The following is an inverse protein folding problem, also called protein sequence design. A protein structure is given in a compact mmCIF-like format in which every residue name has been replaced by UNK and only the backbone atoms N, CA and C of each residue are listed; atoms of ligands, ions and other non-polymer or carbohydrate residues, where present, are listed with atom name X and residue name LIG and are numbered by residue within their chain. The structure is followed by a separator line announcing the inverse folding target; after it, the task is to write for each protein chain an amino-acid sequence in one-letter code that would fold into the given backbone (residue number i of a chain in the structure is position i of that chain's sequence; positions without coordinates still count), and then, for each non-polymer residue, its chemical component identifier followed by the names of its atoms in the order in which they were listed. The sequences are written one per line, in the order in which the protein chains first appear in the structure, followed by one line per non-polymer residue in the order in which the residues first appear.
data_IF_818419616412
#
_entry.id   IF_818419616412
#
_cell.length_a   1.000
_cell.length_b   1.000
_cell.length_c   1.000
_cell.angle_alpha   90.00
_cell.angle_beta   90.00
_cell.angle_gamma   90.00
#
_symmetry.space_group_name_H-M   'P 1'
#
loop_
_entity.id
_entity.type
_entity.pdbx_description
1 polymer ?
#
# COMPACT_ATOMS: atom_id res chain seq x y z
N UNK A 1 -12.46 8.71 5.99
CA UNK A 1 -11.51 9.51 5.18
C UNK A 1 -10.18 9.67 6.10
N UNK A 2 -9.11 9.53 5.61
CA UNK A 2 -7.99 9.49 6.09
C UNK A 2 -7.10 10.62 5.30
N UNK A 3 -6.12 11.41 5.82
CA UNK A 3 -4.98 12.31 5.57
C UNK A 3 -4.41 11.66 5.10
N UNK A 4 -3.18 12.35 4.32
CA UNK A 4 -2.06 11.88 4.13
C UNK A 4 -1.20 11.37 5.29
N UNK A 5 -0.62 12.67 6.08
CA UNK A 5 -0.64 12.44 7.21
C UNK A 5 -0.29 11.21 8.19
N UNK A 6 -2.53 10.38 7.88
CA UNK A 6 -2.46 9.71 8.65
C UNK A 6 -2.29 8.30 8.38
N UNK A 7 -2.20 8.56 7.07
CA UNK A 7 -1.27 7.05 6.09
C UNK A 7 0.15 7.04 6.42
N UNK A 8 0.82 8.12 6.29
CA UNK A 8 2.39 8.50 6.51
C UNK A 8 2.55 7.53 7.97
N UNK A 9 1.76 7.87 9.17
CA UNK A 9 2.41 7.72 10.68
C UNK A 9 1.93 6.25 10.62
N UNK A 10 1.30 5.59 9.75
CA UNK A 10 0.56 4.12 9.98
C UNK A 10 1.62 3.61 8.86
N UNK A 11 2.40 4.03 8.37
CA UNK A 11 2.97 3.39 7.37
C UNK A 11 4.51 3.20 8.22
N UNK A 12 5.26 4.34 8.95
CA UNK A 12 6.10 4.38 8.96
C UNK A 12 5.88 4.05 11.01
N UNK A 13 4.63 3.15 11.26
CA UNK A 13 4.86 2.56 12.88
C UNK A 13 5.22 1.15 13.09
N UNK A 14 5.19 0.42 11.10
CA UNK A 14 5.25 -0.82 11.16
C UNK A 14 7.12 -1.05 10.66
N UNK A 15 7.75 -1.64 11.22
CA UNK A 15 8.97 -1.92 11.91
C UNK A 15 9.48 -2.60 9.80
N UNK A 16 11.05 -2.25 10.27
CA UNK A 16 11.65 -2.33 8.51
C UNK A 16 10.69 -0.77 7.35
N UNK A 17 10.38 -0.44 7.89
CA UNK A 17 9.76 0.49 6.51
C UNK A 17 10.34 2.04 6.68
N UNK A 18 11.17 2.06 5.86
CA UNK A 18 12.26 3.42 5.04
C UNK A 18 11.16 4.04 4.58
N UNK A 19 10.75 5.32 4.89
CA UNK A 19 10.02 6.16 4.19
C UNK A 19 11.55 7.06 3.00
N UNK A 20 10.88 7.41 1.81
CA UNK A 20 12.26 7.92 0.83
C UNK A 20 10.96 9.23 0.19
N UNK A 21 11.80 9.92 0.20
CA UNK A 21 10.98 11.10 -0.92
C UNK A 21 11.52 10.70 -2.42
N UNK A 22 10.55 10.17 -3.02
CA UNK A 22 10.25 10.13 -4.64
C UNK A 22 10.01 11.16 -5.28
N UNK A 23 11.02 11.86 -5.95
CA UNK A 23 10.39 13.17 -6.57
C UNK A 23 9.63 14.51 -5.35
N UNK A 24 8.15 14.14 -5.41
CA UNK A 24 7.28 14.73 -4.73
C UNK A 24 5.99 13.96 -4.40
N UNK A 25 6.70 12.60 -3.89
CA UNK A 25 5.55 11.54 -3.69
C UNK A 25 6.67 11.11 -2.45
N UNK A 26 5.94 10.23 -1.32
CA UNK A 26 6.09 9.67 -0.20
C UNK A 26 6.37 8.33 -0.49
N UNK A 27 7.18 7.72 -0.53
CA UNK A 27 7.60 6.06 -0.93
C UNK A 27 7.57 5.16 0.19
N UNK A 28 7.05 4.38 0.73
CA UNK A 28 7.38 3.30 1.59
C UNK A 28 7.74 2.47 1.06
N UNK A 29 8.91 1.73 2.00
CA UNK A 29 9.70 0.48 1.17
C UNK A 29 10.20 -0.40 2.43
N UNK A 30 10.33 -1.42 2.35
CA UNK A 30 10.99 -2.47 3.28
C UNK A 30 12.20 -2.90 2.47
N UNK A 31 13.32 -2.17 3.14
CA UNK A 31 14.43 -2.75 2.81
C UNK A 31 14.53 -2.42 0.66
N UNK A 32 14.47 -3.27 0.19
CA UNK A 32 14.69 -2.98 -1.36
C UNK A 32 13.63 -3.05 -2.08
N UNK A 33 12.19 -3.22 -1.54
CA UNK A 33 11.01 -3.49 -2.31
C UNK A 33 9.85 -2.18 -1.78
N UNK A 34 9.31 -1.98 -2.73
CA UNK A 34 8.01 -0.33 -1.98
C UNK A 34 7.20 -1.70 -2.20
N UNK A 35 6.38 -0.86 -0.98
CA UNK A 35 4.98 -1.57 -0.70
C UNK A 35 3.82 -0.65 -1.05
N UNK A 36 4.50 0.74 -0.44
CA UNK A 36 3.12 1.34 -0.41
C UNK A 36 3.77 3.00 -0.96
N UNK A 37 3.29 3.71 -1.74
CA UNK A 37 3.21 5.13 -2.47
C UNK A 37 1.90 6.12 -2.21
N UNK A 38 2.44 6.93 -1.66
CA UNK A 38 1.60 8.36 -0.99
C UNK A 38 1.50 9.15 -1.91
N UNK A 39 0.52 9.20 -2.55
CA UNK A 39 0.99 10.64 -3.94
C UNK A 39 -0.52 12.07 -2.90
N UNK A 40 0.48 12.65 -2.63
CA UNK A 40 -0.46 14.12 -1.60
C UNK A 40 -1.23 14.75 -3.18
N UNK A 41 -0.49 15.30 -3.58
CA UNK A 41 -1.31 15.71 -4.98
C UNK A 41 -2.79 15.45 -5.40
N UNK A 42 -3.30 14.24 -5.64
CA UNK A 42 -3.96 13.56 -5.53
C UNK A 42 -5.10 12.54 -4.74
N UNK A 43 -4.28 12.89 -2.89
CA UNK A 43 -5.24 12.39 -1.97
C UNK A 43 -4.83 10.91 -2.17
N UNK A 44 -4.20 10.02 -2.81
CA UNK A 44 -4.28 8.93 -3.71
C UNK A 44 -2.93 8.19 -2.80
N UNK A 45 -3.55 6.98 -2.33
CA UNK A 45 -2.45 5.90 -1.59
C UNK A 45 -2.65 5.22 -2.82
N UNK A 46 -1.34 4.28 -2.93
CA UNK A 46 -1.06 2.70 -3.65
C UNK A 46 -0.40 1.84 -2.87
N UNK A 47 -0.74 0.55 -3.10
CA UNK A 47 -0.33 -0.69 -2.11
C UNK A 47 -0.10 -1.59 -2.98
N UNK A 48 0.78 -2.42 -2.48
CA UNK A 48 1.53 -3.44 -3.48
C UNK A 48 0.60 -4.63 -2.83
N UNK A 49 -0.70 -4.99 -2.78
CA UNK A 49 -0.98 -6.54 -2.51
C UNK A 49 -0.71 -7.81 -3.23
N UNK A 50 -1.49 -8.69 -2.80
CA UNK A 50 -1.76 -9.76 -3.72
C UNK A 50 -2.48 -9.59 -4.33
N UNK A 51 -2.54 -10.24 -5.89
CA UNK A 51 -3.77 -9.95 -6.84
C UNK A 51 -4.97 -10.24 -6.00
N UNK A 52 -5.02 -11.41 -4.98
CA UNK A 52 -6.07 -12.64 -4.02
C UNK A 52 -6.79 -11.08 -3.39
N UNK A 53 -6.11 -10.38 -2.53
CA UNK A 53 -6.72 -9.24 -1.90
C UNK A 53 -6.97 -8.48 -2.67
N UNK A 54 -5.92 -7.64 -3.54
CA UNK A 54 -6.68 -6.73 -3.90
C UNK A 54 -8.18 -7.28 -4.71
N UNK A 55 -8.40 -8.04 -5.29
CA UNK A 55 -9.79 -8.58 -5.89
C UNK A 55 -10.66 -8.78 -4.73
N UNK A 56 -10.58 -8.92 -3.39
CA UNK A 56 -11.43 -8.74 -2.38
C UNK A 56 -11.59 -7.35 -1.50
N UNK A 57 -10.23 -6.66 -1.53
CA UNK A 57 -10.89 -4.70 -1.46
C UNK A 57 -11.56 -4.43 -2.69
N UNK A 58 -11.14 -4.77 -3.71
CA UNK A 58 -12.23 -4.15 -5.02
C UNK A 58 -13.43 -4.16 -4.28
N UNK A 59 -13.81 -5.83 -4.38
CA UNK A 59 -15.37 -5.90 -4.42
C UNK A 59 -15.69 -5.56 -2.83
N UNK A 60 -14.73 -5.56 -1.99
CA UNK A 60 -15.19 -4.94 -0.06
C UNK A 60 -15.41 -3.42 -0.85
N UNK A 61 -14.78 -2.95 -1.31
CA UNK A 61 -15.44 -1.36 -1.17
C UNK A 61 -14.84 -0.72 -2.73
N UNK A 62 -14.79 -0.95 -3.68
CA UNK A 62 -15.12 -0.79 -5.24
C UNK A 62 -14.74 0.96 -5.66
N UNK A 63 -15.66 2.00 -4.16
CA UNK A 63 -15.43 3.53 -3.96
C UNK A 63 -14.11 3.82 -4.17
N UNK A 64 -13.63 3.16 -2.77
CA UNK A 64 -12.00 3.68 -2.75
C UNK A 64 -10.95 2.70 -2.80
N UNK A 65 -11.31 1.54 -3.71
CA UNK A 65 -9.96 0.72 -4.17
C UNK A 65 -10.28 0.33 -5.47
N UNK A 66 -9.02 0.68 -6.37
CA UNK A 66 -9.08 0.45 -7.65
C UNK A 66 -7.95 -0.31 -8.06
N UNK A 67 -8.10 -1.17 -8.98
CA UNK A 67 -6.75 -1.60 -9.70
C UNK A 67 -6.01 -0.63 -10.30
N UNK A 68 -4.57 -0.47 -10.53
CA UNK A 68 -3.59 -0.41 -11.56
C UNK A 68 -3.68 -0.70 -12.86
N UNK A 69 -3.98 0.53 -13.14
CA UNK A 69 -3.56 -0.04 -15.01
C UNK A 69 -2.34 -0.90 -15.30
N UNK A 70 -2.54 -1.65 -16.60
CA UNK A 70 -1.04 -2.19 -17.07
C UNK A 70 -0.90 -2.99 -16.14
N UNK A 71 0.86 -3.63 -16.30
CA UNK A 71 1.41 -4.61 -15.17
C UNK A 71 1.40 -4.63 -13.88
N UNK A 72 1.18 -3.19 -12.83
CA UNK A 72 1.16 -3.06 -12.07
C UNK A 72 -0.23 -3.90 -11.37
N UNK A 73 -1.20 -4.00 -11.73
CA UNK A 73 -2.44 -4.26 -11.28
C UNK A 73 -2.18 -5.80 -10.88
N UNK A 74 -2.05 -6.24 -12.70
CA UNK A 74 -1.48 -7.86 -12.35
C UNK A 74 -0.89 -8.44 -11.07
N UNK A 75 0.26 -7.47 -11.14
CA UNK A 75 1.00 -7.87 -9.49
C UNK A 75 0.68 -7.51 -8.27
N UNK A 76 -0.57 -7.06 -8.05
CA UNK A 76 -1.51 -7.17 -6.84
C UNK A 76 -1.34 -5.27 -6.30
N UNK A 77 -0.56 -4.24 -7.43
CA UNK A 77 -0.88 -2.92 -6.98
C UNK A 77 -1.96 -2.48 -7.21
N UNK A 78 -2.55 -1.89 -6.44
CA UNK A 78 -4.12 -1.30 -6.42
C UNK A 78 -4.21 0.56 -5.80
N UNK A 79 -4.97 0.94 -6.08
CA UNK A 79 -5.09 2.81 -5.75
C UNK A 79 -5.99 2.75 -5.02
N UNK A 80 -5.90 3.21 -3.55
CA UNK A 80 -7.08 3.96 -2.57
C UNK A 80 -6.64 5.39 -2.55
N UNK A 81 -8.24 5.47 -2.45
CA UNK A 81 -8.70 6.82 -2.53
C UNK A 81 -8.67 7.19 -0.97
N UNK A 82 -7.62 8.14 -0.71
CA UNK A 82 -7.68 8.76 0.66
C UNK A 82 -8.88 9.41 1.15
N UNK A 83 -9.49 9.93 0.18
CA UNK A 83 -10.99 11.04 1.09
C UNK A 83 -11.74 9.96 0.99
N UNK A 84 -11.94 8.94 -0.04
CA UNK A 84 -13.07 8.10 0.56
C UNK A 84 -12.69 6.55 1.36
N UNK A 85 -11.57 6.08 1.61
CA UNK A 85 -11.46 4.84 2.37
C UNK A 85 -11.38 5.36 4.00
N UNK A 86 -11.49 4.56 4.70
CA UNK A 86 -12.14 4.41 6.32
C UNK A 86 -10.52 4.25 6.71
N UNK A 87 -10.03 4.40 8.03
CA UNK A 87 -8.89 4.37 8.64
C UNK A 87 -8.78 3.11 8.60
N UNK A 88 -9.82 2.33 8.92
CA UNK A 88 -9.48 0.85 9.78
C UNK A 88 -9.16 -0.45 8.03
N UNK A 89 -9.97 0.13 7.24
CA UNK A 89 -10.05 -0.50 5.78
C UNK A 89 -8.24 -0.04 5.35
N UNK A 90 -8.13 1.19 5.16
CA UNK A 90 -6.44 1.83 4.94
C UNK A 90 -5.24 0.80 5.51
N UNK A 91 -5.95 0.55 6.88
CA UNK A 91 -5.16 0.02 7.89
C UNK A 91 -4.45 -1.34 7.58
N UNK A 92 -5.96 -2.10 7.76
CA UNK A 92 -5.72 -3.32 7.11
C UNK A 92 -5.36 -3.52 5.76
N UNK A 93 -5.61 -2.84 4.70
CA UNK A 93 -4.84 -3.41 3.44
C UNK A 93 -3.59 -2.66 3.43
N UNK A 94 -2.79 -1.70 4.45
CA UNK A 94 -1.36 -1.96 4.83
C UNK A 94 -0.53 -2.71 5.24
N UNK A 95 -1.58 -3.70 6.57
CA UNK A 95 -0.94 -4.31 7.23
C UNK A 95 -0.68 -5.79 6.17
N UNK A 96 -1.67 -6.03 5.55
CA UNK A 96 -1.58 -7.17 4.43
C UNK A 96 -0.30 -6.88 3.78
N UNK A 97 -0.92 -6.01 2.92
CA UNK A 97 0.69 -5.46 1.90
C UNK A 97 2.06 -5.61 2.70
N UNK A 98 2.08 -5.01 3.87
CA UNK A 98 3.32 -5.29 4.91
C UNK A 98 3.56 -6.72 5.01
N UNK A 99 2.83 -7.41 5.41
CA UNK A 99 3.17 -8.90 5.90
C UNK A 99 3.14 -9.86 4.65
N UNK A 100 2.34 -9.22 3.19
CA UNK A 100 2.98 -9.93 1.97
C UNK A 100 4.96 -9.82 1.53
N UNK A 101 5.14 -8.67 1.87
CA UNK A 101 6.22 -8.35 1.65
C UNK A 101 7.45 -8.80 2.71
N UNK A 102 6.94 -8.97 4.01
CA UNK A 102 7.41 -9.43 5.17
C UNK A 102 7.74 -11.03 4.87
N UNK A 103 6.53 -11.75 4.51
CA UNK A 103 6.99 -12.93 4.23
C UNK A 103 7.33 -13.60 2.94
N UNK A 104 7.61 -12.72 2.13
CA UNK A 104 8.01 -13.03 0.31
C UNK A 104 9.51 -12.46 0.97
N UNK A 105 10.07 -11.15 1.96
CA UNK A 105 11.54 -11.56 2.37
C UNK A 105 11.85 -12.89 3.34
N UNK A 106 10.76 -13.31 4.37
CA UNK A 106 11.64 -13.98 4.99
C UNK A 106 11.96 -15.72 4.63
N UNK A 107 11.52 -15.95 3.30
CA UNK A 107 11.27 -16.75 2.20
C UNK A 107 12.45 -16.99 1.40
N UNK A 108 13.33 -15.93 0.84
CA UNK A 108 14.09 -15.64 0.76
C UNK A 108 15.66 -15.73 1.25
N UNK A 109 15.44 -15.01 3.03
CA UNK A 109 16.17 -15.40 4.03
C UNK A 109 17.04 -16.65 3.92
N UNK A 110 15.89 -17.39 3.57
CA UNK A 110 16.23 -19.41 4.06
C UNK A 110 16.66 -19.57 2.63
N UNK A 111 17.68 -19.66 1.77
CA UNK A 111 18.41 -19.98 0.70
C UNK A 111 19.72 -19.73 0.31
#
# INVERSE_FOLDING_TARGET
MISSKTFRQMAMSLPDVAELPHFEKASFRIGKSVFATLSEDKNIGMIALTPEDQYVYIKFDPASFSPCPGAWGRKGYTWIDLKKVKKDVAKEAMDAAYNHLVKKKETKRKK
#
